data_IF_801506659353
#
_entry.id   IF_801506659353
#
_cell.length_a   1.000
_cell.length_b   1.000
_cell.length_c   1.000
_cell.angle_alpha   90.00
_cell.angle_beta   90.00
_cell.angle_gamma   90.00
#
_symmetry.space_group_name_H-M   'P 1'
#
loop_
_entity.id
_entity.type
_entity.pdbx_description
1 polymer ?
#
# COMPACT_ATOMS: atom_id res chain seq x y z
N UNK A 1 0.97 -13.85 7.43
CA UNK A 1 -0.08 -14.37 8.78
C UNK A 1 -1.30 -14.26 7.86
N UNK A 2 -2.31 -15.17 7.91
CA UNK A 2 -3.82 -15.03 7.49
C UNK A 2 -4.52 -14.49 8.54
N UNK A 3 -5.05 -13.52 8.65
CA UNK A 3 -5.77 -12.29 9.84
C UNK A 3 -7.19 -13.65 9.88
N UNK A 4 -7.11 -13.34 11.01
CA UNK A 4 -8.46 -13.53 11.85
C UNK A 4 -9.76 -12.50 11.39
N UNK A 5 -11.05 -12.55 11.28
CA UNK A 5 -12.11 -11.51 10.81
C UNK A 5 -12.25 -10.01 11.74
N UNK A 6 -11.61 -10.24 12.98
CA UNK A 6 -11.24 -8.94 13.60
C UNK A 6 -9.95 -8.29 13.12
N UNK A 7 -8.78 -8.90 13.05
CA UNK A 7 -7.70 -8.46 12.57
C UNK A 7 -7.91 -7.77 11.20
N UNK A 8 -9.20 -8.36 10.61
CA UNK A 8 -9.01 -8.41 9.09
C UNK A 8 -9.87 -7.10 8.69
N UNK A 9 -10.66 -6.82 9.88
CA UNK A 9 -11.81 -5.66 10.14
C UNK A 9 -10.66 -4.35 10.18
N UNK A 10 -10.16 -4.44 11.68
CA UNK A 10 -9.16 -3.39 11.79
C UNK A 10 -8.48 -2.87 10.55
N UNK A 11 -7.56 -3.99 9.90
CA UNK A 11 -6.50 -3.60 8.74
C UNK A 11 -7.26 -2.85 8.03
N UNK A 12 -8.71 -3.49 7.32
CA UNK A 12 -10.05 -2.89 6.47
C UNK A 12 -10.45 -1.71 7.00
N UNK A 13 -9.98 -0.91 8.22
CA UNK A 13 -11.07 0.41 8.61
C UNK A 13 -10.22 1.35 7.88
N UNK A 14 -11.19 2.69 7.31
CA UNK A 14 -10.82 3.92 6.48
C UNK A 14 -10.10 4.46 7.56
N UNK A 15 -9.76 4.49 9.04
CA UNK A 15 -9.07 5.07 9.32
C UNK A 15 -7.64 5.07 9.42
N UNK A 16 -7.43 3.60 9.13
CA UNK A 16 -5.93 3.20 8.66
C UNK A 16 -5.15 3.87 7.40
N UNK A 17 -6.18 3.79 6.08
CA UNK A 17 -6.29 4.51 4.83
C UNK A 17 -5.21 5.65 5.14
N UNK A 18 -5.96 6.61 5.78
CA UNK A 18 -5.54 8.26 6.16
C UNK A 18 -4.16 8.20 7.14
N UNK A 19 -4.07 7.23 8.20
CA UNK A 19 -3.00 7.31 8.86
C UNK A 19 -1.59 6.81 7.99
N UNK A 20 -1.88 5.87 7.40
CA UNK A 20 -0.82 5.35 6.21
C UNK A 20 -0.75 6.60 5.31
N UNK A 21 -1.09 7.15 4.85
CA UNK A 21 -1.60 8.84 3.87
C UNK A 21 -0.93 9.76 4.55
N UNK A 22 -1.20 10.33 5.57
CA UNK A 22 -0.59 11.48 6.23
C UNK A 22 0.35 11.29 7.61
N UNK A 23 0.70 10.05 7.93
CA UNK A 23 1.79 9.73 9.70
C UNK A 23 2.73 8.81 8.67
N UNK A 24 2.16 7.31 8.57
CA UNK A 24 3.46 6.77 7.98
C UNK A 24 3.70 7.29 6.71
N UNK A 25 3.33 7.63 5.83
CA UNK A 25 3.86 7.66 3.82
C UNK A 25 4.81 8.92 4.86
N UNK A 26 4.35 9.75 5.26
CA UNK A 26 5.60 11.10 5.64
C UNK A 26 6.53 10.79 6.36
N UNK A 27 6.43 10.06 7.34
CA UNK A 27 7.40 10.04 8.09
C UNK A 27 8.41 9.11 7.38
N UNK A 28 8.06 7.85 6.72
CA UNK A 28 9.02 6.81 5.95
C UNK A 28 9.56 7.46 4.81
N UNK A 29 9.05 8.81 4.07
CA UNK A 29 9.41 9.36 3.45
C UNK A 29 10.37 9.92 3.87
N UNK A 30 10.67 11.02 4.62
CA UNK A 30 11.94 11.35 5.64
C UNK A 30 12.77 10.84 6.10
N UNK A 31 12.29 8.99 6.38
CA UNK A 31 13.47 7.87 6.73
C UNK A 31 14.23 7.81 4.92
N UNK A 32 14.08 7.83 4.05
CA UNK A 32 14.25 7.22 2.96
C UNK A 32 15.32 8.32 2.36
N UNK A 33 15.80 7.65 1.65
CA UNK A 33 16.97 8.50 1.00
C UNK A 33 16.92 8.81 -0.23
N UNK A 34 16.86 10.67 -0.55
CA UNK A 34 16.66 11.23 -1.98
C UNK A 34 16.93 10.08 -3.02
N UNK A 35 15.85 10.66 -3.83
CA UNK A 35 16.49 9.42 -5.35
C UNK A 35 15.60 9.21 -6.19
N UNK A 36 15.66 8.30 -7.59
CA UNK A 36 14.68 7.95 -8.06
C UNK A 36 14.09 6.62 -7.48
N UNK A 37 13.24 5.94 -7.73
CA UNK A 37 12.55 4.33 -7.08
C UNK A 37 11.77 3.76 -8.30
N UNK A 38 12.97 3.04 -8.98
CA UNK A 38 12.26 2.55 -10.54
C UNK A 38 11.12 1.42 -10.06
N UNK A 39 11.81 0.75 -9.32
CA UNK A 39 10.69 -0.44 -8.69
C UNK A 39 10.97 -0.54 -7.31
N UNK A 40 10.00 -0.25 -6.42
CA UNK A 40 9.17 -0.92 -4.59
C UNK A 40 8.66 -2.38 -4.80
N UNK A 41 8.85 -3.00 -3.44
CA UNK A 41 8.14 -3.91 -3.00
C UNK A 41 7.37 -3.55 -1.77
N UNK A 42 6.00 -3.81 -1.71
CA UNK A 42 5.15 -3.57 -0.73
C UNK A 42 5.09 -5.34 -0.31
N UNK A 43 5.19 -5.70 1.06
CA UNK A 43 5.00 -7.14 1.39
C UNK A 43 3.89 -6.57 2.47
N UNK A 44 3.13 -7.65 2.15
CA UNK A 44 1.41 -7.35 3.40
C UNK A 44 0.80 -6.00 2.60
N UNK A 45 0.12 -6.32 1.24
CA UNK A 45 -0.45 -4.89 1.08
C UNK A 45 -1.69 -5.03 1.14
N UNK A 46 -2.76 -5.20 1.71
CA UNK A 46 -3.49 -5.85 2.37
C UNK A 46 -4.70 -4.61 1.11
N UNK A 47 -5.15 -3.81 1.44
CA UNK A 47 -6.20 -3.26 0.49
C UNK A 47 -5.63 -2.34 -0.57
N UNK A 48 -4.31 -2.55 -1.01
CA UNK A 48 -3.24 -1.81 -1.91
C UNK A 48 -2.94 -0.37 -1.60
N UNK A 49 -3.09 0.37 -0.33
CA UNK A 49 -3.19 1.58 0.04
C UNK A 49 -1.52 2.10 0.11
N UNK A 50 -0.60 1.60 0.99
CA UNK A 50 0.29 1.50 0.98
C UNK A 50 1.17 2.04 -0.33
N UNK A 51 1.07 0.85 -1.15
CA UNK A 51 1.43 0.60 -2.78
C UNK A 51 1.08 2.11 -3.36
N UNK A 52 0.00 2.73 -2.88
CA UNK A 52 -1.00 4.13 -3.73
C UNK A 52 -0.12 5.05 -3.50
N UNK A 53 0.62 5.01 -1.76
CA UNK A 53 1.67 5.95 -0.98
C UNK A 53 2.52 5.65 -1.82
N UNK A 54 3.22 4.63 -2.12
CA UNK A 54 4.38 4.79 -2.40
C UNK A 54 4.73 5.30 -3.85
N UNK A 55 3.81 5.21 -4.54
CA UNK A 55 3.51 5.46 -5.97
C UNK A 55 3.59 7.14 -5.57
N UNK A 56 2.83 7.81 -4.87
CA UNK A 56 1.97 9.07 -4.96
C UNK A 56 3.18 9.92 -4.42
N UNK A 57 3.89 9.10 -3.29
CA UNK A 57 4.84 10.33 -1.96
C UNK A 57 6.11 9.68 -2.21
N UNK A 58 6.33 8.61 -2.37
CA UNK A 58 8.21 8.20 -3.01
C UNK A 58 7.97 8.89 -4.38
N UNK A 59 7.01 8.40 -5.10
CA UNK A 59 7.72 9.01 -6.79
C UNK A 59 7.71 7.37 -7.57
N UNK A 60 7.67 6.51 -7.01
CA UNK A 60 7.87 5.43 -7.29
C UNK A 60 7.18 4.68 -8.70
N UNK A 61 8.41 5.04 -9.61
CA UNK A 61 7.65 3.93 -11.29
C UNK A 61 6.79 2.51 -11.18
N UNK A 62 7.04 1.69 -10.12
CA UNK A 62 6.54 1.12 -10.52
C UNK A 62 6.58 -0.06 -8.56
N UNK A 63 5.83 -0.46 -8.45
CA UNK A 63 5.53 -0.77 -7.76
C UNK A 63 5.01 -2.53 -7.60
N UNK A 64 5.61 -3.16 -6.95
CA UNK A 64 5.31 -4.31 -6.50
C UNK A 64 4.29 -4.70 -5.37
N UNK A 65 3.18 -5.07 -5.15
CA UNK A 65 2.35 -5.38 -4.21
C UNK A 65 1.65 -6.65 -3.52
N UNK A 66 2.11 -7.10 -2.94
CA UNK A 66 2.54 -8.68 -2.40
C UNK A 66 1.53 -8.71 -1.06
N UNK A 67 0.45 -10.02 -0.82
CA UNK A 67 0.05 -10.43 -0.09
C UNK A 67 -0.41 -11.71 0.65
N UNK A 68 0.13 -12.24 1.44
CA UNK A 68 -0.19 -14.26 1.30
C UNK A 68 -1.66 -14.30 1.64
N UNK A 69 -2.76 -13.47 1.49
CA UNK A 69 -3.99 -13.87 1.79
C UNK A 69 -4.69 -13.46 0.12
N UNK A 70 -4.94 -14.44 -0.13
CA UNK A 70 -5.52 -13.93 -1.69
C UNK A 70 -6.88 -13.72 -1.69
N UNK A 71 -7.00 -12.78 -0.56
CA UNK A 71 -8.65 -11.88 -0.54
C UNK A 71 -8.51 -10.52 -0.56
N UNK A 72 -7.36 -10.69 -0.09
CA UNK A 72 -6.48 -8.76 0.46
C UNK A 72 -6.22 -8.81 -1.26
N UNK A 73 -5.69 -9.55 -1.92
CA UNK A 73 -4.94 -9.42 -3.07
C UNK A 73 -6.24 -9.25 -4.03
N UNK A 74 -7.13 -9.92 -3.92
CA UNK A 74 -8.43 -9.34 -5.13
C UNK A 74 -8.96 -8.16 -4.88
N UNK A 75 -9.41 -8.12 -3.06
CA UNK A 75 -9.72 -6.59 -2.67
C UNK A 75 -8.67 -5.47 -3.09
N UNK A 76 -7.61 -5.53 -2.83
CA UNK A 76 -6.92 -4.52 -3.58
C UNK A 76 -6.58 -3.97 -4.76
N UNK A 77 -6.74 -4.84 -5.78
CA UNK A 77 -7.36 -5.24 -7.32
C UNK A 77 -8.44 -4.09 -7.44
N UNK A 78 -9.73 -4.54 -6.40
CA UNK A 78 -10.74 -3.45 -6.98
C UNK A 78 -10.74 -2.21 -6.31
N UNK A 79 -9.77 -2.26 -5.29
CA UNK A 79 -9.99 -0.43 -4.44
C UNK A 79 -8.95 -0.15 -5.40
N UNK A 80 -7.69 -0.44 -5.88
CA UNK A 80 -6.45 0.91 -6.37
C UNK A 80 -7.46 1.58 -7.02
N UNK A 81 -6.92 2.94 -7.04
CA UNK A 81 -7.23 4.00 -7.93
C UNK A 81 -7.01 3.47 -9.15
N UNK A 82 -7.69 3.92 -9.97
CA UNK A 82 -7.93 3.66 -11.39
C UNK A 82 -6.65 3.81 -12.59
N UNK A 83 -6.25 5.39 -11.85
CA UNK A 83 -4.62 5.79 -12.78
C UNK A 83 -4.03 5.35 -11.82
N UNK A 84 -3.71 4.43 -11.33
CA UNK A 84 -2.42 3.83 -10.58
C UNK A 84 -2.05 2.22 -10.63
N UNK A 85 -3.20 1.73 -11.63
CA UNK A 85 -3.08 0.30 -11.81
C UNK A 85 -1.79 0.11 -12.83
N UNK A 86 -1.45 0.63 -13.76
CA UNK A 86 -0.02 0.41 -14.87
C UNK A 86 0.59 0.41 -13.83
N UNK A 87 0.53 1.03 -12.65
CA UNK A 87 1.99 1.31 -11.84
C UNK A 87 2.08 0.55 -10.86
N UNK A 88 1.07 -0.62 -10.25
CA UNK A 88 0.98 -1.29 -9.27
C UNK A 88 0.75 -2.82 -9.14
#
# INVERSE_FOLDING_TARGET
MKLNIVERFITNNPARALIQRHIEGQMLRKMARSGKYPLCLEIGCGRGIGAEVIVEQFGAERVIATDVDPDQIERAKKSLKSELKDKI
#
